data_IF_110002612893
#
_entry.id   IF_110002612893
#
_cell.length_a   1.000
_cell.length_b   1.000
_cell.length_c   1.000
_cell.angle_alpha   90.00
_cell.angle_beta   90.00
_cell.angle_gamma   90.00
#
_symmetry.space_group_name_H-M   'P 1'
#
loop_
_entity.id
_entity.type
_entity.pdbx_description
1 polymer ?
#
# COMPACT_ATOMS: atom_id res chain seq x y z
N UNK A 1 3.15 -40.00 -12.28
CA UNK A 1 3.47 -38.51 -11.52
C UNK A 1 2.99 -37.72 -12.90
N UNK A 2 1.73 -37.24 -12.36
CA UNK A 2 0.65 -36.29 -13.49
C UNK A 2 0.73 -34.71 -12.90
N UNK A 3 1.29 -33.77 -13.52
CA UNK A 3 1.45 -33.06 -13.23
C UNK A 3 -0.20 -32.14 -13.69
N UNK A 4 -0.70 -31.51 -12.27
CA UNK A 4 -1.76 -30.68 -12.70
C UNK A 4 -1.78 -29.02 -12.78
N UNK A 5 -1.76 -29.13 -13.98
CA UNK A 5 -1.89 -27.82 -14.43
C UNK A 5 -3.37 -26.83 -14.19
N UNK A 6 -3.01 -26.38 -13.09
CA UNK A 6 -4.03 -25.26 -12.85
C UNK A 6 -4.44 -24.11 -13.87
N UNK A 7 -5.24 -24.13 -14.64
CA UNK A 7 -6.22 -23.02 -15.38
C UNK A 7 -6.75 -22.02 -14.53
N UNK A 8 -6.15 -20.79 -14.26
CA UNK A 8 -7.21 -20.03 -13.79
C UNK A 8 -8.42 -20.07 -14.20
N UNK A 9 -9.56 -19.87 -13.59
CA UNK A 9 -10.64 -19.49 -13.96
C UNK A 9 -11.67 -18.31 -14.14
N UNK A 10 -11.54 -17.36 -14.54
CA UNK A 10 -12.27 -16.27 -14.92
C UNK A 10 -13.76 -16.65 -14.21
N UNK A 11 -14.06 -16.21 -12.81
CA UNK A 11 -15.73 -16.25 -12.77
C UNK A 11 -15.96 -14.96 -12.33
N UNK A 12 -17.11 -14.50 -12.96
CA UNK A 12 -18.01 -13.05 -12.58
C UNK A 12 -19.02 -13.46 -11.51
N UNK A 13 -19.40 -12.08 -10.64
CA UNK A 13 -20.07 -11.74 -9.75
C UNK A 13 -20.36 -10.44 -9.71
N UNK A 14 -21.58 -10.08 -9.83
CA UNK A 14 -22.85 -10.57 -9.35
C UNK A 14 -23.69 -9.47 -8.92
N UNK A 15 -24.30 -8.63 -9.77
CA UNK A 15 -25.27 -7.70 -9.64
C UNK A 15 -25.66 -7.72 -8.29
N UNK A 16 -26.27 -6.75 -7.49
CA UNK A 16 -26.57 -6.74 -6.20
C UNK A 16 -27.02 -5.38 -5.65
N UNK A 17 -27.92 -3.75 -6.21
CA UNK A 17 -27.94 -2.68 -5.50
C UNK A 17 -29.46 -3.14 -5.06
N UNK A 18 -29.43 -2.94 -3.48
CA UNK A 18 -30.32 -2.38 -2.75
C UNK A 18 -30.95 -1.08 -2.58
N UNK A 19 -31.87 -0.77 -2.85
CA UNK A 19 -32.21 1.38 -2.68
C UNK A 19 -31.89 1.86 -0.95
N UNK A 20 -31.78 2.91 -1.05
CA UNK A 20 -31.75 4.28 0.04
C UNK A 20 -30.98 5.15 -0.13
N UNK A 21 -30.88 6.29 -0.37
CA UNK A 21 -31.23 7.59 0.96
C UNK A 21 -31.71 8.58 0.26
N UNK A 22 -32.94 9.41 1.03
CA UNK A 22 -33.69 10.53 -0.05
C UNK A 22 -32.71 11.71 0.57
N UNK A 23 -32.47 12.90 -0.13
CA UNK A 23 -31.66 13.90 0.57
C UNK A 23 -33.21 14.99 0.72
N UNK A 24 -33.09 15.64 1.71
CA UNK A 24 -33.43 16.95 1.82
C UNK A 24 -33.26 17.17 3.36
N UNK A 25 -31.88 18.78 3.42
CA UNK A 25 -32.22 19.77 4.18
C UNK A 25 -33.40 20.27 5.04
N UNK A 26 -33.27 21.04 6.16
CA UNK A 26 -33.53 22.54 6.26
C UNK A 26 -32.80 22.91 7.85
N UNK A 27 -31.91 24.28 7.12
CA UNK A 27 -31.41 25.29 8.46
C UNK A 27 -32.03 25.85 9.09
N UNK A 28 -32.18 26.75 10.37
CA UNK A 28 -31.81 27.80 10.57
C UNK A 28 -31.45 28.15 12.47
N UNK A 29 -31.03 28.54 12.51
CA UNK A 29 -30.80 29.86 12.71
C UNK A 29 -29.97 30.67 13.83
N UNK A 30 -28.94 31.82 13.86
CA UNK A 30 -28.61 32.86 14.86
C UNK A 30 -28.58 33.59 16.24
N UNK A 31 -28.22 33.11 17.25
CA UNK A 31 -28.07 34.76 17.84
C UNK A 31 -26.82 34.46 18.67
N UNK A 32 -26.40 36.14 18.26
CA UNK A 32 -25.69 36.04 19.74
C UNK A 32 -25.70 37.74 20.32
N UNK A 33 -25.88 38.17 21.65
CA UNK A 33 -24.99 38.88 21.92
C UNK A 33 -24.21 38.67 23.54
N UNK A 34 -23.63 39.39 24.66
CA UNK A 34 -22.64 40.48 23.86
C UNK A 34 -21.73 40.49 25.21
N UNK A 35 -21.03 41.10 24.56
CA UNK A 35 -19.38 41.97 25.57
C UNK A 35 -19.93 41.59 26.58
N UNK A 36 -19.11 41.07 27.99
CA UNK A 36 -18.16 42.11 28.47
C UNK A 36 -17.70 40.91 29.95
N UNK A 37 -16.32 41.37 30.39
CA UNK A 37 -15.53 41.72 31.29
C UNK A 37 -14.78 39.77 31.68
N UNK A 38 -13.46 40.24 31.58
CA UNK A 38 -12.69 39.40 32.30
C UNK A 38 -12.47 39.08 33.68
N UNK A 39 -12.28 37.56 34.20
CA UNK A 39 -11.34 38.31 35.16
C UNK A 39 -10.45 37.01 35.14
N UNK A 40 -9.27 37.02 35.94
CA UNK A 40 -8.17 36.34 36.23
C UNK A 40 -8.47 34.75 36.48
N UNK A 41 -7.62 33.92 36.28
CA UNK A 41 -7.13 32.77 36.78
C UNK A 41 -7.88 31.77 37.65
N UNK A 42 -8.07 30.39 37.16
CA UNK A 42 -8.09 29.25 37.86
C UNK A 42 -9.09 28.39 37.07
N UNK A 43 -8.13 27.35 36.51
CA UNK A 43 -8.53 26.45 35.29
C UNK A 43 -7.99 25.27 35.28
N UNK A 44 -7.34 24.36 35.87
CA UNK A 44 -7.36 23.19 35.61
C UNK A 44 -6.54 22.53 34.05
N UNK A 45 -5.75 22.31 33.66
CA UNK A 45 -5.38 21.91 32.58
C UNK A 45 -6.06 20.43 32.54
N UNK A 46 -7.03 20.01 31.69
CA UNK A 46 -7.54 18.97 31.38
C UNK A 46 -6.63 17.97 31.17
N UNK A 47 -6.22 17.11 32.27
CA UNK A 47 -5.31 16.15 31.94
C UNK A 47 -5.44 15.03 31.21
N UNK A 48 -5.26 15.42 29.60
CA UNK A 48 -5.54 14.20 28.94
C UNK A 48 -5.20 12.99 29.84
N UNK A 49 -6.09 11.99 29.53
CA UNK A 49 -6.19 10.88 30.17
C UNK A 49 -4.66 10.17 30.15
N UNK A 50 -3.96 9.41 31.01
CA UNK A 50 -2.89 8.88 30.32
C UNK A 50 -2.87 7.88 29.28
N UNK A 51 -2.45 7.77 28.32
CA UNK A 51 -2.44 6.93 27.04
C UNK A 51 -2.19 5.78 27.68
N UNK A 52 -2.72 4.62 27.17
CA UNK A 52 -2.77 3.08 28.17
C UNK A 52 -1.69 2.95 27.52
N UNK A 53 -0.61 3.36 29.03
CA UNK A 53 0.63 3.06 28.57
C UNK A 53 1.10 1.28 27.87
N UNK A 54 0.45 0.95 28.26
CA UNK A 54 -0.12 -0.68 27.62
C UNK A 54 1.51 -1.26 28.76
N UNK A 55 2.06 -2.54 28.28
CA UNK A 55 3.06 -3.23 29.26
C UNK A 55 4.46 -2.60 28.19
N UNK A 56 5.27 -2.97 29.08
CA UNK A 56 6.84 -2.54 28.26
C UNK A 56 6.83 -2.95 26.77
N UNK A 57 7.29 -1.87 26.12
CA UNK A 57 7.69 -3.00 24.56
C UNK A 57 8.98 -3.09 24.51
N UNK A 58 9.29 -4.46 24.49
CA UNK A 58 10.21 -4.92 23.55
C UNK A 58 11.27 -4.61 22.53
N UNK A 59 12.56 -4.34 22.16
CA UNK A 59 13.05 -4.19 20.75
C UNK A 59 12.19 -5.03 20.10
N UNK A 60 12.26 -4.18 18.83
CA UNK A 60 11.45 -5.29 17.70
C UNK A 60 12.29 -6.18 16.74
N UNK A 61 11.17 -7.69 16.77
CA UNK A 61 12.59 -8.98 16.37
C UNK A 61 13.21 -8.44 15.03
N UNK A 62 14.19 -9.28 14.69
CA UNK A 62 14.76 -8.83 13.38
C UNK A 62 14.37 -9.68 12.61
N UNK A 63 13.38 -10.81 12.77
CA UNK A 63 12.73 -11.16 11.52
C UNK A 63 11.83 -9.83 11.05
N UNK A 64 10.78 -9.04 11.69
CA UNK A 64 10.25 -8.00 10.59
C UNK A 64 10.99 -7.01 10.23
N UNK A 65 12.55 -7.14 10.03
CA UNK A 65 12.96 -6.20 9.06
C UNK A 65 13.66 -7.03 8.01
N UNK A 66 14.11 -8.17 8.67
CA UNK A 66 14.50 -9.55 6.96
C UNK A 66 12.59 -9.51 6.36
N UNK A 67 11.98 -9.96 6.83
CA UNK A 67 10.63 -9.91 6.22
C UNK A 67 10.42 -8.85 5.17
N UNK A 68 10.77 -7.58 5.53
CA UNK A 68 11.05 -6.33 5.11
C UNK A 68 11.71 -6.81 3.47
N UNK A 69 13.07 -7.05 3.69
CA UNK A 69 13.86 -7.04 3.15
C UNK A 69 13.32 -8.11 2.08
N UNK A 70 12.47 -9.44 2.27
CA UNK A 70 12.15 -10.22 1.09
C UNK A 70 11.05 -10.02 0.96
N UNK A 71 10.11 -9.09 1.19
CA UNK A 71 9.36 -8.43 0.64
C UNK A 71 9.76 -7.70 -0.18
N UNK A 72 10.31 -6.28 -0.70
CA UNK A 72 10.85 -5.73 -1.67
C UNK A 72 11.49 -6.46 -2.42
N UNK A 73 11.96 -7.57 -2.44
CA UNK A 73 12.62 -8.22 -3.41
C UNK A 73 11.67 -9.55 -3.96
N UNK A 74 10.70 -9.63 -3.62
CA UNK A 74 9.26 -10.08 -4.46
C UNK A 74 9.09 -11.95 -4.02
N UNK A 75 10.40 -11.79 -2.65
CA UNK A 75 10.00 -12.94 -2.11
C UNK A 75 8.79 -12.83 -0.87
N UNK A 76 7.41 -13.41 -1.31
CA UNK A 76 6.70 -13.34 -0.32
C UNK A 76 6.13 -14.41 0.19
N UNK A 77 6.62 -15.32 -0.12
CA UNK A 77 6.25 -16.60 1.05
C UNK A 77 7.54 -16.61 2.27
N UNK A 78 8.51 -16.14 1.68
CA UNK A 78 9.93 -15.91 2.67
C UNK A 78 9.72 -15.02 3.88
N UNK A 79 9.04 -13.94 3.32
CA UNK A 79 8.02 -13.09 4.23
C UNK A 79 7.12 -13.35 4.87
N UNK A 80 6.12 -14.20 4.67
CA UNK A 80 4.80 -15.03 5.81
C UNK A 80 5.44 -15.44 6.29
N UNK A 81 5.99 -16.57 6.26
CA UNK A 81 7.02 -17.44 7.03
C UNK A 81 8.01 -17.16 7.95
N UNK A 82 8.43 -15.93 7.78
CA UNK A 82 8.92 -14.97 9.25
C UNK A 82 8.02 -14.59 9.71
N UNK A 83 6.71 -14.09 9.33
CA UNK A 83 5.77 -13.22 10.28
C UNK A 83 4.85 -13.50 10.74
N UNK A 84 3.95 -14.84 10.26
CA UNK A 84 3.18 -15.62 10.53
C UNK A 84 2.92 -16.75 11.88
N UNK A 85 4.60 -16.76 12.43
CA UNK A 85 4.73 -17.42 13.77
C UNK A 85 5.33 -16.91 14.49
N UNK A 86 5.27 -15.58 14.52
CA UNK A 86 5.70 -14.65 15.20
C UNK A 86 4.37 -13.52 15.66
N UNK A 87 3.49 -13.26 15.28
CA UNK A 87 2.14 -12.49 15.66
C UNK A 87 1.72 -12.57 16.48
N UNK A 88 1.28 -14.24 16.73
CA UNK A 88 0.15 -14.73 17.66
C UNK A 88 0.58 -14.11 19.17
N UNK A 89 2.40 -14.76 19.18
CA UNK A 89 2.76 -14.37 20.40
C UNK A 89 2.81 -12.72 20.83
N UNK A 90 3.24 -12.08 19.87
CA UNK A 90 3.34 -10.44 20.12
C UNK A 90 2.27 -9.90 19.91
N UNK A 91 0.82 -10.57 19.36
CA UNK A 91 -0.48 -9.91 19.96
C UNK A 91 -0.52 -10.06 21.76
N UNK A 92 -0.32 -11.57 22.04
CA UNK A 92 -0.19 -11.92 23.38
C UNK A 92 0.35 -11.02 24.15
N UNK A 93 1.79 -10.88 24.35
CA UNK A 93 2.42 -10.25 24.89
C UNK A 93 2.32 -8.77 24.76
N UNK A 94 1.70 -8.48 24.33
CA UNK A 94 0.54 -7.32 23.92
C UNK A 94 1.90 -5.62 23.00
N UNK A 95 2.73 -6.25 22.41
CA UNK A 95 4.06 -5.93 21.90
C UNK A 95 3.39 -4.85 20.71
N UNK A 96 2.62 -3.87 20.85
CA UNK A 96 1.66 -3.09 19.86
C UNK A 96 2.47 -2.63 18.46
N UNK A 97 3.99 -2.01 18.75
CA UNK A 97 4.67 -1.71 18.05
C UNK A 97 5.19 -2.83 16.77
N UNK A 98 5.58 -4.14 17.55
CA UNK A 98 6.17 -5.02 16.81
C UNK A 98 5.11 -5.62 16.38
N UNK A 99 3.99 -6.06 16.62
CA UNK A 99 2.80 -6.58 16.28
C UNK A 99 2.20 -5.92 14.96
N UNK A 100 2.36 -4.42 15.34
CA UNK A 100 1.83 -3.50 14.33
C UNK A 100 2.10 -3.71 12.83
N UNK A 101 3.63 -3.51 12.98
CA UNK A 101 4.49 -3.97 12.09
C UNK A 101 4.61 -5.31 10.97
N UNK A 102 4.64 -6.52 12.20
CA UNK A 102 4.88 -7.64 11.86
C UNK A 102 3.52 -7.89 10.93
N UNK A 103 2.32 -7.37 11.22
CA UNK A 103 0.99 -7.97 10.96
C UNK A 103 0.80 -7.24 9.88
N UNK A 104 1.58 -5.93 9.80
CA UNK A 104 1.22 -4.60 7.92
C UNK A 104 2.59 -5.42 7.22
N UNK A 105 3.53 -5.85 7.44
CA UNK A 105 4.30 -6.40 6.20
C UNK A 105 3.52 -8.32 6.26
N UNK A 106 3.27 -8.85 6.85
CA UNK A 106 2.48 -9.93 7.06
C UNK A 106 1.02 -9.53 5.81
N UNK A 107 0.35 -8.81 6.18
CA UNK A 107 -0.72 -8.43 5.20
C UNK A 107 -0.40 -7.47 3.67
N UNK A 108 0.86 -7.05 3.76
CA UNK A 108 1.66 -6.98 2.28
C UNK A 108 1.81 -8.16 1.36
N UNK A 109 2.85 -9.42 1.89
CA UNK A 109 2.97 -10.04 1.50
C UNK A 109 1.80 -10.88 1.06
N UNK A 110 0.75 -11.31 1.89
CA UNK A 110 -0.50 -12.39 1.47
C UNK A 110 -1.35 -11.55 0.83
N UNK A 111 -1.28 -10.71 0.76
CA UNK A 111 -2.17 -9.26 -0.19
C UNK A 111 -1.81 -9.89 -2.19
N UNK A 112 -0.41 -10.42 -1.90
CA UNK A 112 0.24 -10.90 -3.76
C UNK A 112 -0.40 -12.09 -4.18
N UNK A 113 -0.64 -12.74 -3.12
CA UNK A 113 -1.44 -14.49 -3.58
C UNK A 113 -2.78 -14.28 -3.47
N UNK A 114 -3.26 -13.98 -2.71
CA UNK A 114 -4.99 -13.91 -2.03
C UNK A 114 -5.24 -12.73 -1.58
N UNK A 115 -5.92 -11.81 -1.67
CA UNK A 115 -5.76 -10.43 -1.51
C UNK A 115 -6.59 -10.53 0.04
N UNK A 116 -7.37 -11.54 0.15
CA UNK A 116 -8.71 -11.66 1.29
C UNK A 116 -7.59 -12.00 2.54
N UNK A 117 -6.79 -12.86 2.32
CA UNK A 117 -6.12 -13.43 3.47
C UNK A 117 -4.96 -12.43 4.04
N UNK A 118 -5.18 -10.77 3.47
CA UNK A 118 -4.61 -10.00 4.06
C UNK A 118 -5.32 -9.05 5.15
N UNK A 119 -6.60 -9.39 5.10
CA UNK A 119 -7.58 -8.59 5.77
C UNK A 119 -7.54 -8.26 7.38
N UNK A 120 -7.64 -9.85 7.64
CA UNK A 120 -7.06 -9.75 9.22
C UNK A 120 -5.90 -8.76 9.91
N UNK A 121 -4.80 -8.93 9.22
CA UNK A 121 -3.44 -8.65 9.68
C UNK A 121 -3.46 -7.47 9.45
N UNK A 122 -3.81 -6.61 8.01
CA UNK A 122 -3.95 -5.14 8.12
C UNK A 122 -4.64 -4.18 8.89
N UNK A 123 -6.48 -4.72 9.23
CA UNK A 123 -7.39 -4.23 9.97
C UNK A 123 -6.16 -4.10 11.39
N UNK A 124 -5.71 -5.06 11.86
CA UNK A 124 -5.13 -5.16 12.85
C UNK A 124 -4.09 -4.27 12.99
N UNK A 125 -2.97 -4.50 11.74
CA UNK A 125 -1.98 -3.57 11.97
C UNK A 125 -2.25 -1.73 11.77
N UNK A 126 -3.37 -1.57 11.18
CA UNK A 126 -4.48 -0.09 11.47
C UNK A 126 -4.83 -0.21 12.70
N UNK A 127 -5.03 -0.97 13.58
CA UNK A 127 -5.30 -0.74 15.07
C UNK A 127 -4.08 -0.37 15.60
N UNK A 128 -3.21 -0.76 15.77
CA UNK A 128 -1.91 -0.94 16.44
C UNK A 128 -1.15 0.65 15.71
N UNK A 129 -1.34 1.35 14.76
CA UNK A 129 -0.67 2.48 14.05
C UNK A 129 -1.36 3.25 15.10
N UNK A 130 -2.55 3.55 15.15
CA UNK A 130 -3.65 3.77 15.88
C UNK A 130 -3.36 3.64 17.75
N UNK A 131 -3.37 3.14 17.91
CA UNK A 131 -2.90 2.92 19.06
C UNK A 131 -1.45 3.37 19.53
N UNK A 132 -0.60 3.46 18.83
CA UNK A 132 0.98 3.57 19.29
C UNK A 132 1.13 5.04 18.42
N UNK A 133 0.57 5.23 17.77
CA UNK A 133 0.99 6.85 17.19
C UNK A 133 2.29 6.94 16.61
N UNK A 134 2.70 5.68 16.36
CA UNK A 134 4.22 5.90 15.73
C UNK A 134 3.89 6.13 14.12
N UNK A 135 4.90 6.59 13.75
CA UNK A 135 4.66 7.12 12.33
C UNK A 135 4.91 5.79 11.53
N UNK A 136 5.80 4.95 11.61
CA UNK A 136 6.69 4.14 10.91
C UNK A 136 5.05 2.72 11.08
N UNK A 137 4.48 2.57 12.08
CA UNK A 137 3.62 1.72 12.34
C UNK A 137 2.54 2.05 11.48
N UNK A 138 2.09 3.21 11.20
CA UNK A 138 0.97 4.04 10.59
C UNK A 138 1.38 4.09 9.32
N UNK A 139 2.48 3.89 8.83
CA UNK A 139 2.70 4.28 7.23
C UNK A 139 2.60 2.41 6.64
N UNK A 140 2.97 1.57 7.53
CA UNK A 140 2.85 0.24 7.47
C UNK A 140 1.83 0.10 7.49
N UNK A 141 0.97 -0.08 8.38
CA UNK A 141 -0.58 -0.48 8.41
C UNK A 141 -1.55 0.57 7.21
N UNK A 142 -1.37 1.53 7.23
CA UNK A 142 -2.01 1.91 5.94
C UNK A 142 -1.32 1.70 4.87
N UNK A 143 -0.25 1.37 4.29
CA UNK A 143 0.49 0.83 2.65
C UNK A 143 -0.16 -0.81 2.75
N UNK A 144 -0.17 -1.39 3.78
CA UNK A 144 -1.21 -2.73 4.26
C UNK A 144 -2.02 -2.75 3.79
N UNK A 145 -3.12 -1.86 4.40
CA UNK A 145 -5.03 -1.98 4.15
C UNK A 145 -4.91 -1.25 3.11
N UNK A 146 -4.18 -0.47 2.00
CA UNK A 146 -4.20 0.24 0.52
C UNK A 146 -3.83 -1.27 -0.14
N UNK A 147 -2.97 -1.87 -0.02
CA UNK A 147 -2.77 -2.98 -0.20
C UNK A 147 -3.49 -4.00 -0.75
N UNK A 148 -4.14 -4.76 0.73
CA UNK A 148 -5.79 -5.80 0.78
C UNK A 148 -6.72 -4.53 -0.02
N UNK A 149 -7.10 -3.70 0.23
CA UNK A 149 -8.26 -2.54 -0.45
C UNK A 149 -8.25 -3.02 -2.34
N UNK A 150 -6.56 -2.55 -3.01
CA UNK A 150 -5.94 -2.70 -4.06
C UNK A 150 -6.30 -4.14 -4.83
N UNK A 151 -6.19 -5.56 -3.84
CA UNK A 151 -6.28 -6.68 -4.48
C UNK A 151 -8.09 -6.69 -4.46
N UNK A 152 -8.74 -6.41 -3.56
CA UNK A 152 -10.53 -6.77 -3.77
C UNK A 152 -11.21 -5.62 -4.39
N UNK A 153 -10.30 -4.39 -5.25
CA UNK A 153 -10.63 -3.14 -6.20
C UNK A 153 -11.59 -2.40 -5.70
N UNK A 154 -10.94 -1.76 -4.62
CA UNK A 154 -12.00 -0.84 -3.59
C UNK A 154 -10.53 0.25 -3.85
N UNK A 155 -10.50 0.74 -5.56
CA UNK A 155 -9.49 1.42 -5.81
C UNK A 155 -9.47 3.13 -5.10
N UNK A 156 -10.41 3.70 -4.60
CA UNK A 156 -10.98 4.77 -4.18
C UNK A 156 -10.21 5.12 -2.75
N UNK A 157 -10.82 3.97 -2.09
CA UNK A 157 -10.35 3.73 -0.84
C UNK A 157 -9.00 3.44 -0.41
N UNK A 158 -8.31 2.35 -1.03
CA UNK A 158 -7.02 2.31 -1.43
C UNK A 158 -6.49 3.26 -1.62
N UNK A 159 -6.83 4.32 -2.24
CA UNK A 159 -5.78 5.49 -2.54
C UNK A 159 -6.56 6.50 -1.55
N UNK A 160 -7.08 6.46 -0.61
CA UNK A 160 -7.31 7.35 0.39
C UNK A 160 -6.22 6.93 1.92
N UNK A 161 -5.99 5.69 1.91
CA UNK A 161 -5.00 5.23 2.78
C UNK A 161 -3.37 4.95 2.11
N UNK A 162 -3.33 4.90 1.73
CA UNK A 162 -2.52 4.99 0.75
C UNK A 162 -1.22 6.38 0.56
N UNK A 163 -2.23 7.46 0.49
CA UNK A 163 -1.83 8.53 1.10
C UNK A 163 -1.73 9.22 2.40
N UNK A 164 -2.51 8.52 3.16
CA UNK A 164 -2.25 8.50 4.57
C UNK A 164 -0.72 8.07 5.09
N UNK A 165 -0.61 6.71 4.30
CA UNK A 165 0.84 5.88 4.96
C UNK A 165 1.84 6.61 4.22
N UNK A 166 1.47 7.96 3.37
CA UNK A 166 2.66 8.83 2.66
C UNK A 166 2.72 9.95 3.35
N UNK A 167 1.60 9.97 4.23
CA UNK A 167 1.56 11.57 4.85
C UNK A 167 2.08 11.29 6.19
N UNK A 168 2.16 9.76 6.71
CA UNK A 168 2.38 9.87 8.46
C UNK A 168 4.14 10.00 8.09
N UNK A 169 5.24 9.62 7.22
CA UNK A 169 6.28 9.90 6.97
C UNK A 169 6.44 9.59 6.05
N UNK A 170 6.76 11.02 5.30
CA UNK A 170 6.87 11.28 3.88
C UNK A 170 8.18 11.41 3.19
N UNK A 171 9.00 10.81 4.15
CA UNK A 171 10.60 11.08 3.84
C UNK A 171 10.80 9.35 4.34
N UNK A 172 10.31 8.88 5.11
CA UNK A 172 10.05 7.41 5.77
C UNK A 172 10.79 6.30 4.64
N UNK A 173 11.22 5.40 4.89
CA UNK A 173 12.15 4.58 4.28
C UNK A 173 10.56 3.56 3.56
N UNK A 174 9.72 3.77 3.81
CA UNK A 174 8.37 2.87 3.65
C UNK A 174 7.81 3.90 2.91
N UNK A 175 7.74 5.03 2.33
CA UNK A 175 7.39 6.12 1.77
C UNK A 175 7.08 5.85 -0.04
N UNK A 176 8.31 5.12 -0.77
CA UNK A 176 8.43 5.16 -1.99
C UNK A 176 7.31 3.71 -2.13
N UNK A 177 7.25 2.95 -1.47
CA UNK A 177 6.53 1.78 -1.68
C UNK A 177 5.01 2.23 -1.28
N UNK A 178 4.22 3.40 -0.65
CA UNK A 178 3.10 3.47 -0.32
C UNK A 178 3.13 4.18 -1.73
N UNK A 179 3.72 5.49 -1.97
CA UNK A 179 3.84 5.79 -3.38
C UNK A 179 3.44 4.96 -4.72
N UNK A 180 4.42 4.17 -4.45
CA UNK A 180 4.05 2.44 -6.01
C UNK A 180 2.67 2.57 -5.53
N UNK A 181 2.32 1.88 -4.89
CA UNK A 181 0.62 1.56 -4.36
C UNK A 181 -0.14 1.86 -5.06
N UNK A 182 -0.03 4.04 -4.47
CA UNK A 182 -0.95 4.92 -4.94
C UNK A 182 -0.82 4.38 -6.12
N UNK A 183 0.55 5.14 -7.16
CA UNK A 183 0.47 4.64 -8.50
C UNK A 183 -0.49 4.02 -8.88
N UNK A 184 -0.53 2.48 -8.65
CA UNK A 184 -1.38 1.37 -8.66
C UNK A 184 -2.64 1.86 -8.53
N UNK A 185 -3.16 2.01 -7.78
CA UNK A 185 -4.50 2.69 -7.55
C UNK A 185 -5.02 3.55 -8.39
N UNK A 186 -4.62 4.67 -8.68
CA UNK A 186 -4.29 5.79 -9.73
C UNK A 186 -4.70 4.80 -11.36
N UNK A 187 -3.91 3.84 -11.61
CA UNK A 187 -3.69 2.79 -12.86
C UNK A 187 -4.55 2.39 -12.93
N UNK A 188 -5.39 1.61 -12.13
CA UNK A 188 -6.50 0.76 -12.08
C UNK A 188 -8.08 2.06 -12.31
N UNK A 189 -8.25 2.90 -11.64
CA UNK A 189 -9.28 4.06 -11.27
C UNK A 189 -8.96 4.78 -12.93
N UNK A 190 -8.02 4.82 -13.91
CA UNK A 190 -8.36 4.70 -15.27
C UNK A 190 -9.37 4.10 -16.17
N UNK A 191 -9.74 2.98 -15.21
CA UNK A 191 -10.80 1.70 -16.25
C UNK A 191 -11.85 2.02 -15.45
N UNK A 192 -12.75 1.53 -16.46
CA UNK A 192 -14.55 1.71 -16.29
C UNK A 192 -15.08 0.23 -16.69
N UNK A 193 -16.19 0.30 -16.41
CA UNK A 193 -16.97 -1.71 -17.18
C UNK A 193 -16.15 -2.08 -18.19
N UNK A 194 -15.71 -3.16 -18.06
CA UNK A 194 -15.55 -4.34 -19.18
C UNK A 194 -14.05 -3.63 -19.52
N UNK A 195 -13.00 -3.43 -18.09
CA UNK A 195 -11.84 -3.11 -18.78
C UNK A 195 -11.54 -1.79 -19.92
N UNK A 196 -12.40 -0.85 -20.07
CA UNK A 196 -12.53 0.30 -20.67
C UNK A 196 -11.87 1.21 -20.31
N UNK A 197 -10.62 2.08 -20.92
CA UNK A 197 -10.29 3.29 -20.37
C UNK A 197 -11.25 4.48 -20.70
N UNK A 198 -11.54 4.56 -19.47
CA UNK A 198 -12.84 5.83 -19.60
C UNK A 198 -12.44 7.11 -18.65
N UNK A 199 -10.69 7.18 -17.77
CA UNK A 199 -10.97 8.33 -16.89
C UNK A 199 -9.26 7.70 -17.55
N UNK A 200 -8.92 8.14 -18.73
CA UNK A 200 -7.43 8.18 -18.76
C UNK A 200 -6.09 9.33 -18.11
N UNK A 201 -7.44 10.06 -17.86
CA UNK A 201 -5.87 11.44 -16.81
C UNK A 201 -5.45 11.08 -15.61
N UNK A 202 -5.91 9.56 -15.01
CA UNK A 202 -5.52 8.70 -13.52
C UNK A 202 -4.00 8.20 -14.33
N UNK A 203 -3.86 8.42 -15.53
CA UNK A 203 -2.78 7.46 -16.05
C UNK A 203 -1.51 8.74 -15.67
N UNK A 204 -1.66 9.86 -15.81
CA UNK A 204 -0.89 11.01 -15.58
C UNK A 204 -0.45 11.15 -13.62
N UNK A 205 -1.86 10.98 -13.28
CA UNK A 205 -1.80 11.01 -11.80
C UNK A 205 -0.95 9.68 -10.88
N UNK A 206 -1.01 8.46 -11.81
CA UNK A 206 -0.38 7.65 -11.60
C UNK A 206 1.39 7.79 -11.55
N UNK A 207 1.50 8.34 -12.95
CA UNK A 207 2.65 8.82 -13.31
C UNK A 207 3.48 9.59 -12.28
N UNK A 208 3.40 10.53 -11.70
CA UNK A 208 3.45 11.57 -10.62
C UNK A 208 3.83 11.08 -9.35
N UNK A 209 3.32 9.68 -9.10
CA UNK A 209 3.56 8.99 -7.41
C UNK A 209 4.42 8.39 -7.91
N UNK A 210 4.60 7.63 -9.13
CA UNK A 210 5.78 7.12 -9.25
C UNK A 210 7.17 7.50 -9.79
N UNK A 211 7.01 8.84 -9.95
CA UNK A 211 7.88 10.09 -10.29
C UNK A 211 8.63 10.31 -8.65
N UNK A 212 7.55 10.45 -8.04
CA UNK A 212 8.15 10.43 -6.75
C UNK A 212 8.56 9.55 -5.68
N UNK A 213 8.17 8.38 -5.80
CA UNK A 213 8.94 7.60 -5.58
C UNK A 213 10.39 7.20 -6.08
N UNK A 214 10.78 7.75 -7.46
CA UNK A 214 11.85 7.31 -7.79
C UNK A 214 12.93 8.15 -6.88
N UNK A 215 12.40 9.59 -7.10
CA UNK A 215 13.13 10.79 -6.18
C UNK A 215 13.23 10.37 -4.98
N UNK A 216 13.46 9.29 -4.25
CA UNK A 216 13.65 8.86 -2.64
C UNK A 216 14.52 7.52 -3.03
N UNK A 217 14.26 6.97 -4.28
CA UNK A 217 15.43 5.87 -4.11
C UNK A 217 16.47 5.87 -4.49
N UNK A 218 17.22 5.37 -3.53
CA UNK A 218 19.05 5.63 -3.82
C UNK A 218 19.52 5.14 -5.09
N UNK A 219 19.28 3.75 -4.95
CA UNK A 219 19.68 2.66 -6.25
C UNK A 219 20.58 1.72 -5.38
N UNK A 220 20.86 2.59 -4.42
CA UNK A 220 22.11 1.67 -3.82
C UNK A 220 21.98 0.18 -3.54
N UNK A 221 21.11 -0.46 -2.52
CA UNK A 221 20.53 -1.31 -2.06
C UNK A 221 20.19 -2.71 -2.51
N UNK A 222 20.14 -3.64 -2.52
CA UNK A 222 19.27 -4.68 -3.14
C UNK A 222 17.91 -4.38 -3.16
N UNK A 223 17.16 -3.74 -2.31
CA UNK A 223 15.75 -3.30 -1.89
C UNK A 223 15.26 -2.27 -2.60
N UNK A 224 16.33 -1.37 -2.62
CA UNK A 224 16.29 0.07 -3.23
C UNK A 224 15.71 0.07 -4.90
N UNK A 225 16.62 -1.07 -5.24
CA UNK A 225 17.19 -1.43 -6.70
C UNK A 225 15.52 -1.92 -7.01
N UNK A 226 15.46 -3.00 -6.49
CA UNK A 226 14.17 -3.76 -6.96
C UNK A 226 12.99 -3.24 -6.70
N UNK A 227 12.93 -2.04 -5.67
CA UNK A 227 11.47 -1.05 -5.76
C UNK A 227 11.77 -0.29 -6.99
N UNK A 228 13.06 -0.21 -7.07
CA UNK A 228 13.35 1.52 -8.58
C UNK A 228 13.08 0.54 -9.68
N UNK A 229 13.15 -0.89 -9.92
CA UNK A 229 12.55 -1.24 -10.77
C UNK A 229 10.88 -1.62 -11.20
N UNK A 230 10.31 -1.81 -10.02
CA UNK A 230 8.84 -2.11 -9.67
C UNK A 230 8.54 -0.69 -10.67
N UNK A 231 8.74 0.63 -9.80
CA UNK A 231 8.41 2.09 -10.15
C UNK A 231 8.71 1.88 -11.72
N UNK A 232 9.73 1.91 -12.72
CA UNK A 232 9.94 1.59 -14.07
C UNK A 232 9.42 0.53 -14.56
N UNK A 233 8.73 -0.61 -14.51
CA UNK A 233 7.75 -0.99 -14.52
C UNK A 233 6.32 -0.53 -14.44
N UNK A 234 5.87 0.08 -13.91
CA UNK A 234 5.16 0.43 -13.62
C UNK A 234 4.36 1.81 -14.67
N UNK A 235 5.94 2.58 -14.79
CA UNK A 235 5.66 3.69 -15.36
C UNK A 235 5.74 3.20 -17.18
N UNK A 236 6.12 2.12 -17.07
CA UNK A 236 6.21 1.30 -18.75
C UNK A 236 4.85 0.98 -18.90
N UNK A 237 4.27 0.68 -17.89
CA UNK A 237 2.71 0.00 -18.34
C UNK A 237 1.86 0.88 -18.08
N UNK A 238 1.77 2.98 -17.72
CA UNK A 238 1.48 3.65 -18.03
C UNK A 238 1.80 4.41 -19.69
N UNK A 239 3.08 4.42 -19.62
CA UNK A 239 3.58 4.38 -20.92
C UNK A 239 2.40 3.64 -22.15
N UNK A 240 2.49 2.28 -21.80
CA UNK A 240 2.11 1.83 -22.64
C UNK A 240 0.54 1.92 -23.31
N UNK A 241 -0.36 2.05 -21.94
CA UNK A 241 -1.95 2.39 -21.96
C UNK A 241 -1.63 3.97 -22.59
N UNK A 242 -1.00 4.77 -22.58
CA UNK A 242 -0.78 5.90 -23.29
C UNK A 242 -0.28 5.92 -25.01
N UNK A 243 -0.19 4.64 -25.44
CA UNK A 243 0.29 4.35 -26.61
C UNK A 243 1.39 4.70 -27.50
N UNK A 244 2.26 4.99 -25.84
CA UNK A 244 3.47 5.30 -26.31
C UNK A 244 4.49 4.42 -25.97
N UNK A 245 4.86 3.30 -27.38
CA UNK A 245 5.30 1.90 -27.03
C UNK A 245 6.85 2.34 -26.86
N UNK A 246 7.92 3.13 -27.51
CA UNK A 246 9.09 3.45 -27.42
C UNK A 246 9.55 3.86 -25.92
N UNK A 247 8.20 4.43 -25.32
CA UNK A 247 8.83 4.67 -23.89
C UNK A 247 8.88 3.63 -23.04
N UNK A 248 7.32 2.77 -22.98
CA UNK A 248 7.34 2.03 -22.68
C UNK A 248 8.14 0.52 -22.55
N UNK A 249 8.86 0.28 -23.57
CA UNK A 249 9.51 -0.56 -24.08
C UNK A 249 11.10 -0.23 -23.12
N UNK A 250 11.52 1.16 -23.64
CA UNK A 250 12.68 1.60 -22.36
C UNK A 250 12.78 1.23 -21.18
N UNK A 251 11.38 1.63 -20.48
CA UNK A 251 11.34 1.67 -18.96
C UNK A 251 11.09 0.06 -19.36
N UNK A 252 10.33 -0.73 -19.57
CA UNK A 252 10.85 -2.35 -19.05
C UNK A 252 11.83 -2.35 -19.26
N UNK A 253 12.85 -2.50 -20.00
CA UNK A 253 14.36 -2.51 -20.10
C UNK A 253 15.17 -2.07 -19.30
N UNK A 254 15.08 -0.93 -18.52
CA UNK A 254 15.57 -0.49 -17.37
C UNK A 254 14.97 -1.25 -16.20
N UNK A 255 13.85 -1.28 -15.94
CA UNK A 255 13.09 -2.51 -15.18
C UNK A 255 13.70 -3.78 -14.73
N UNK A 256 13.79 -4.70 -15.96
CA UNK A 256 14.45 -5.42 -16.47
C UNK A 256 15.92 -5.72 -15.53
N UNK A 257 16.55 -4.51 -16.48
CA UNK A 257 18.02 -4.43 -15.84
C UNK A 257 18.38 -4.14 -13.81
N UNK A 258 17.69 -3.05 -13.44
CA UNK A 258 17.33 -3.06 -12.05
C UNK A 258 17.09 -4.56 -11.28
N UNK A 259 15.78 -5.16 -11.61
CA UNK A 259 15.53 -6.58 -11.08
C UNK A 259 16.78 -7.79 -11.20
N UNK A 260 17.53 -7.53 -12.59
CA UNK A 260 18.97 -8.59 -12.56
C UNK A 260 19.70 -7.97 -11.27
N UNK A 261 20.12 -6.29 -10.95
CA UNK A 261 20.85 -6.21 -10.01
C UNK A 261 20.39 -6.47 -8.76
N UNK A 262 19.36 -6.21 -8.31
CA UNK A 262 18.37 -6.95 -7.12
C UNK A 262 18.81 -7.80 -6.76
N UNK A 263 18.95 -8.94 -7.83
CA UNK A 263 19.08 -10.46 -7.44
C UNK A 263 17.69 -10.93 -7.80
N UNK A 264 16.54 -10.21 -7.83
CA UNK A 264 14.74 -10.80 -7.85
C UNK A 264 14.95 -12.02 -8.55
N UNK A 265 13.80 -12.94 -8.19
CA UNK A 265 14.08 -14.40 -9.24
C UNK A 265 13.13 -13.82 -10.41
N UNK A 266 13.67 -15.29 -11.27
CA UNK A 266 13.01 -15.04 -12.66
C UNK A 266 11.21 -14.87 -13.06
N UNK A 267 11.02 -15.32 -11.58
CA UNK A 267 8.98 -15.17 -11.55
C UNK A 267 8.74 -13.38 -11.53
N UNK A 268 9.29 -12.93 -10.76
CA UNK A 268 8.80 -11.55 -10.39
C UNK A 268 9.50 -10.73 -11.93
N UNK A 269 10.30 -11.26 -12.81
CA UNK A 269 11.39 -10.84 -13.59
C UNK A 269 9.72 -10.78 -14.85
N UNK A 270 9.07 -12.07 -15.24
CA UNK A 270 8.24 -11.88 -15.95
C UNK A 270 7.49 -11.27 -15.99
N UNK A 271 6.45 -10.64 -15.24
CA UNK A 271 5.56 -9.84 -15.32
C UNK A 271 5.96 -8.83 -16.33
N UNK A 272 7.17 -8.06 -16.15
CA UNK A 272 8.17 -7.40 -17.43
C UNK A 272 8.23 -8.20 -18.59
N UNK A 273 8.16 -9.12 -18.98
CA UNK A 273 8.48 -9.63 -20.08
C UNK A 273 7.16 -9.73 -20.77
N UNK A 274 6.26 -10.10 -20.01
CA UNK A 274 5.08 -10.55 -20.40
C UNK A 274 4.62 -8.71 -20.86
N UNK A 275 4.63 -7.55 -20.01
CA UNK A 275 4.39 -6.00 -20.09
C UNK A 275 5.04 -5.85 -21.43
N UNK A 276 6.32 -6.24 -21.81
CA UNK A 276 7.36 -5.95 -23.39
C UNK A 276 6.49 -6.88 -24.38
N UNK A 277 6.13 -7.96 -24.27
CA UNK A 277 5.62 -8.63 -25.50
C UNK A 277 3.90 -8.38 -25.56
N UNK A 278 2.94 -7.71 -24.96
CA UNK A 278 2.15 -6.83 -24.70
C UNK A 278 2.09 -5.15 -24.98
N UNK A 279 3.28 -4.91 -25.23
CA UNK A 279 3.93 -3.50 -25.78
C UNK A 279 4.27 -4.05 -27.52
N UNK A 280 4.39 -5.43 -28.11
CA UNK A 280 5.02 -5.47 -28.97
C UNK A 280 6.63 -4.52 -28.89
N UNK A 281 7.55 -4.68 -27.33
CA UNK A 281 8.76 -4.43 -28.09
C UNK A 281 9.69 -5.02 -28.50
N UNK A 282 10.14 -5.32 -29.54
CA UNK A 282 10.92 -5.55 -30.64
C UNK A 282 12.54 -6.20 -29.85
N UNK A 283 13.00 -7.89 -30.05
CA UNK A 283 13.81 -8.42 -29.65
C UNK A 283 15.31 -7.65 -29.92
#
# INVERSE_FOLDING_TARGET
MKKHSRTLLSLALGATMMMTVGACKKSEETEKPDDTQQPEDTGEGVDAPPADAGPPQDPDPEAIAEARAHYLLGQHEEAVGKLEPILPDLKEREQYRASGLTAGWLALALARDVAENAKEPAEYAVSMGDKTGDKEVIQVAKAAHGAYLLGVMEFATALDDLEAAINADPTGPNAPLAMVLAGEAKMNMAFGPEDKITNPGEFDAAAQYFEKAAGQLTGGEPADKALLAKVNESQAAVLRYKNDIKGACAKADEALKLYGEAGVSDFVKEGVNQLKTAAGCKK
#
